data_IF_827328719071
#
_entry.id   IF_827328719071
#
_cell.length_a   1.000
_cell.length_b   1.000
_cell.length_c   1.000
_cell.angle_alpha   90.00
_cell.angle_beta   90.00
_cell.angle_gamma   90.00
#
_symmetry.space_group_name_H-M   'P 1'
#
loop_
_entity.id
_entity.type
_entity.pdbx_description
1 polymer ?
#
# COMPACT_ATOMS: atom_id res chain seq x y z
N UNK A 1 1.22 21.23 -5.82
CA UNK A 1 -0.41 21.34 -5.60
C UNK A 1 -1.03 21.66 -4.31
N UNK A 2 -2.22 22.94 -4.91
CA UNK A 2 -2.69 23.70 -3.68
C UNK A 2 -4.14 23.24 -3.03
N UNK A 3 -4.30 21.82 -3.79
CA UNK A 3 -5.72 21.67 -2.95
C UNK A 3 -5.41 19.69 -3.85
N UNK A 4 -6.22 18.80 -3.08
CA UNK A 4 -6.47 17.87 -3.51
C UNK A 4 -8.17 17.50 -3.23
N UNK A 5 -8.77 17.18 -4.34
CA UNK A 5 -10.08 16.55 -4.12
C UNK A 5 -10.20 15.08 -4.59
N UNK A 6 -11.48 14.06 -4.29
CA UNK A 6 -11.69 13.11 -4.94
C UNK A 6 -13.48 12.83 -5.51
N UNK A 7 -13.71 12.70 -6.60
CA UNK A 7 -14.88 12.93 -7.18
C UNK A 7 -15.58 11.76 -6.17
N UNK A 8 -16.84 11.50 -5.82
CA UNK A 8 -17.68 10.38 -5.29
C UNK A 8 -18.03 9.83 -6.54
N UNK A 9 -17.55 9.61 -7.50
CA UNK A 9 -17.55 8.41 -8.49
C UNK A 9 -16.11 7.67 -8.34
N UNK A 10 -15.39 8.19 -8.67
CA UNK A 10 -14.03 7.72 -8.55
C UNK A 10 -13.94 7.14 -6.98
N UNK A 11 -14.55 8.24 -6.07
CA UNK A 11 -14.29 7.31 -4.72
C UNK A 11 -14.52 5.67 -4.62
N UNK A 12 -15.90 5.77 -5.13
CA UNK A 12 -16.24 4.35 -4.88
C UNK A 12 -15.77 3.50 -6.24
N UNK A 13 -14.78 4.02 -7.37
CA UNK A 13 -14.48 2.73 -8.32
C UNK A 13 -13.33 2.16 -7.73
N UNK A 14 -12.38 3.28 -6.62
CA UNK A 14 -11.22 3.34 -6.03
C UNK A 14 -11.59 1.79 -4.98
N UNK A 15 -13.04 2.22 -3.93
CA UNK A 15 -13.00 1.77 -3.22
C UNK A 15 -13.42 0.11 -3.75
N UNK A 16 -14.10 -0.06 -4.66
CA UNK A 16 -14.19 -1.44 -5.18
C UNK A 16 -13.13 -2.22 -5.83
N UNK A 17 -12.25 -1.53 -6.07
CA UNK A 17 -10.62 -2.02 -6.54
C UNK A 17 -10.13 -2.98 -5.39
N UNK A 18 -9.91 -1.72 -3.98
CA UNK A 18 -9.08 -1.92 -3.06
C UNK A 18 -10.25 -3.16 -2.39
N UNK A 19 -11.30 -2.84 -2.98
CA UNK A 19 -11.84 -4.40 -1.97
C UNK A 19 -11.61 -5.77 -2.82
N UNK A 20 -11.15 -5.41 -3.67
CA UNK A 20 -11.58 -6.61 -5.08
C UNK A 20 -9.83 -6.74 -4.82
N UNK A 21 -9.12 -5.96 -4.60
CA UNK A 21 -7.74 -6.77 -4.50
C UNK A 21 -6.74 -7.11 -2.84
N UNK A 22 -7.88 -6.79 -2.15
CA UNK A 22 -7.93 -7.56 -0.60
C UNK A 22 -8.60 -8.40 -0.69
N UNK A 23 -9.34 -9.11 -1.71
CA UNK A 23 -10.71 -10.44 -1.53
C UNK A 23 -9.75 -11.35 -2.36
N UNK A 24 -8.72 -10.84 -3.25
CA UNK A 24 -7.78 -11.96 -4.30
C UNK A 24 -6.35 -10.98 -3.80
N UNK A 25 -5.61 -11.65 -2.85
CA UNK A 25 -4.36 -10.82 -2.70
C UNK A 25 -3.56 -11.37 -3.88
N UNK A 26 -2.84 -10.21 -4.38
CA UNK A 26 -1.67 -10.40 -5.94
C UNK A 26 -2.49 -10.41 -7.37
N UNK A 27 -4.19 -9.94 -7.13
CA UNK A 27 -4.39 -9.50 -8.18
C UNK A 27 -4.22 -8.15 -8.58
N UNK A 28 -4.10 -7.63 -9.98
CA UNK A 28 -4.23 -6.29 -9.68
C UNK A 28 -5.60 -5.49 -10.56
N UNK A 29 -5.70 -4.69 -10.11
CA UNK A 29 -6.71 -4.07 -10.95
C UNK A 29 -5.94 -2.14 -11.02
N UNK A 30 -6.33 -1.73 -11.98
CA UNK A 30 -5.82 -0.37 -12.84
C UNK A 30 -6.92 0.59 -12.52
N UNK A 31 -6.59 1.72 -12.19
CA UNK A 31 -7.46 3.03 -11.90
C UNK A 31 -7.19 4.14 -12.74
N UNK A 32 -8.15 4.64 -13.36
CA UNK A 32 -7.68 5.71 -14.18
C UNK A 32 -8.83 7.14 -13.30
N UNK A 33 -8.42 7.72 -12.80
CA UNK A 33 -9.54 9.03 -12.28
C UNK A 33 -9.44 9.67 -13.19
N UNK A 34 -10.83 10.13 -12.99
CA UNK A 34 -11.64 10.82 -13.75
C UNK A 34 -10.66 12.60 -13.48
N UNK A 35 -11.46 13.54 -14.93
CA UNK A 35 -10.46 14.67 -14.74
C UNK A 35 -11.58 15.77 -13.23
N UNK A 36 -12.09 15.65 -12.62
CA UNK A 36 -12.67 15.85 -11.54
C UNK A 36 -12.08 15.45 -10.62
N UNK A 37 -11.13 14.52 -10.52
CA UNK A 37 -10.48 14.09 -9.05
C UNK A 37 -8.90 14.67 -9.22
N UNK A 38 -8.21 15.30 -8.44
CA UNK A 38 -7.45 16.05 -8.72
C UNK A 38 -6.66 15.39 -7.58
N UNK A 39 -5.89 14.37 -7.38
CA UNK A 39 -4.86 13.66 -6.36
C UNK A 39 -4.19 12.56 -7.13
N UNK A 40 -3.25 12.65 -6.90
CA UNK A 40 -2.52 11.14 -6.94
C UNK A 40 -3.08 9.90 -7.07
N UNK A 41 -3.29 8.53 -7.32
CA UNK A 41 -3.74 7.15 -7.26
C UNK A 41 -3.57 7.10 -5.80
N UNK A 42 -2.71 6.83 -5.32
CA UNK A 42 -2.30 6.63 -4.16
C UNK A 42 -3.18 7.31 -2.75
N UNK A 43 -3.20 8.46 -3.17
CA UNK A 43 -4.24 9.73 -2.33
C UNK A 43 -5.03 9.04 -2.17
N UNK A 44 -5.95 9.03 -3.46
CA UNK A 44 -7.25 8.57 -3.71
C UNK A 44 -7.62 7.15 -2.86
N UNK A 45 -6.79 5.98 -2.94
CA UNK A 45 -7.05 5.20 -1.86
C UNK A 45 -7.53 5.47 -0.36
N UNK A 46 -6.42 6.47 -0.14
CA UNK A 46 -6.80 6.95 1.15
C UNK A 46 -7.99 7.97 1.17
N UNK A 47 -8.02 8.55 0.71
CA UNK A 47 -9.21 9.35 0.82
C UNK A 47 -10.59 8.81 0.62
N UNK A 48 -10.63 7.65 -0.29
CA UNK A 48 -11.83 6.89 -0.27
C UNK A 48 -12.53 6.24 1.22
N UNK A 49 -11.49 5.92 1.86
CA UNK A 49 -12.00 5.45 3.16
C UNK A 49 -11.46 6.28 4.37
N UNK A 50 -11.23 7.39 4.58
CA UNK A 50 -11.00 8.08 5.71
C UNK A 50 -11.87 9.66 6.12
N UNK A 51 -12.53 9.68 6.92
CA UNK A 51 -12.95 10.54 7.29
C UNK A 51 -12.84 11.41 8.71
N UNK A 52 -13.89 12.28 9.34
CA UNK A 52 -13.18 12.99 10.15
C UNK A 52 -13.27 12.18 12.00
N UNK A 53 -13.61 11.06 11.92
CA UNK A 53 -13.04 9.76 12.99
C UNK A 53 -11.87 9.08 12.57
N UNK A 54 -11.37 9.21 11.15
CA UNK A 54 -10.40 8.25 11.25
C UNK A 54 -9.24 8.71 11.10
N UNK A 55 -8.02 8.09 12.04
CA UNK A 55 -6.94 8.53 12.27
C UNK A 55 -5.68 7.87 10.84
N UNK A 56 -5.20 8.84 10.40
CA UNK A 56 -4.01 9.02 9.57
C UNK A 56 -2.72 9.27 9.87
N UNK A 57 -1.88 9.06 8.95
CA UNK A 57 -0.59 9.35 9.38
C UNK A 57 -0.03 9.23 7.75
N UNK A 58 0.97 10.62 7.44
CA UNK A 58 1.93 10.34 6.11
C UNK A 58 3.35 10.01 6.28
N UNK A 59 4.17 8.99 5.47
CA UNK A 59 5.18 9.31 5.72
C UNK A 59 5.93 9.58 4.46
N UNK A 60 6.75 10.04 4.36
CA UNK A 60 7.89 10.40 2.87
C UNK A 60 9.10 9.94 3.15
N UNK A 61 9.90 9.10 2.14
CA UNK A 61 11.21 8.96 2.06
C UNK A 61 11.74 9.94 1.63
N UNK A 62 11.57 10.99 0.96
CA UNK A 62 11.96 11.93 0.41
C UNK A 62 12.49 13.42 1.36
N UNK A 63 11.24 13.99 2.23
CA UNK A 63 11.84 14.84 2.80
C UNK A 63 10.15 14.98 3.77
N UNK A 64 10.67 15.51 5.06
CA UNK A 64 9.87 16.06 6.17
C UNK A 64 8.95 16.97 5.55
N UNK A 65 9.06 18.00 4.97
CA UNK A 65 8.47 18.92 3.99
C UNK A 65 7.64 18.81 3.54
N UNK A 66 7.68 17.30 2.74
CA UNK A 66 6.61 17.08 1.34
C UNK A 66 5.49 16.34 2.69
N UNK A 67 5.89 15.48 3.91
CA UNK A 67 5.13 14.75 4.43
C UNK A 67 3.62 15.89 5.27
N UNK A 68 4.56 17.50 5.64
CA UNK A 68 3.52 18.24 6.53
C UNK A 68 2.73 18.43 5.20
N UNK A 69 3.56 19.07 3.77
CA UNK A 69 2.21 19.12 2.91
C UNK A 69 1.31 18.31 2.44
N UNK A 70 1.54 17.51 2.80
CA UNK A 70 0.44 16.26 2.49
C UNK A 70 -0.05 15.92 3.59
N UNK A 71 0.11 15.82 4.56
CA UNK A 71 -0.88 15.59 5.77
C UNK A 71 -1.68 16.96 5.64
N UNK A 72 -1.50 18.42 5.62
CA UNK A 72 -2.37 19.45 5.14
C UNK A 72 -3.38 19.03 3.96
N UNK A 73 -2.76 18.76 3.08
CA UNK A 73 -3.75 18.64 1.89
C UNK A 73 -4.72 17.49 2.36
N UNK A 74 -4.58 16.26 2.69
CA UNK A 74 -5.52 15.06 2.59
C UNK A 74 -6.30 15.55 3.96
N UNK A 75 -5.74 16.41 5.15
CA UNK A 75 -6.54 16.97 6.27
C UNK A 75 -7.86 17.55 6.23
N UNK A 76 -7.03 18.56 5.06
CA UNK A 76 -8.09 20.07 4.32
C UNK A 76 -9.27 18.98 3.73
N UNK A 77 -8.93 17.68 2.83
CA UNK A 77 -9.56 17.35 1.81
C UNK A 77 -10.89 16.31 2.58
N UNK A 78 -10.54 15.76 3.54
CA UNK A 78 -11.47 14.71 4.37
C UNK A 78 -11.89 15.13 5.37
N UNK A 79 -11.03 16.04 6.11
CA UNK A 79 -11.94 16.39 7.59
C UNK A 79 -10.87 15.37 8.70
N UNK A 80 -10.17 14.10 8.39
CA UNK A 80 -9.64 13.47 8.96
C UNK A 80 -8.31 13.89 9.90
N UNK A 81 -8.12 13.62 11.29
CA UNK A 81 -7.38 13.77 12.20
C UNK A 81 -6.19 13.47 11.73
N UNK A 82 -4.75 13.90 11.76
CA UNK A 82 -3.57 13.32 11.37
C UNK A 82 -2.80 13.18 12.71
N UNK A 83 -2.29 12.03 12.67
CA UNK A 83 -1.83 11.07 13.94
C UNK A 83 -0.24 10.62 14.11
N UNK A 84 0.28 10.44 15.13
CA UNK A 84 1.81 9.61 15.22
C UNK A 84 1.47 8.25 14.35
N UNK A 85 2.33 7.38 13.72
CA UNK A 85 2.73 6.62 13.21
C UNK A 85 1.90 5.01 14.04
N UNK A 86 2.45 5.18 15.01
CA UNK A 86 1.66 4.22 15.97
C UNK A 86 0.63 4.06 17.07
N UNK A 87 -0.04 5.79 16.01
CA UNK A 87 -1.75 5.77 16.91
C UNK A 87 -2.73 6.18 15.36
N UNK A 88 -1.71 5.84 14.15
CA UNK A 88 -2.80 5.85 12.89
C UNK A 88 -3.71 4.44 12.74
N UNK A 89 -4.41 4.74 12.29
CA UNK A 89 -5.80 3.94 11.61
C UNK A 89 -5.16 2.96 10.09
N UNK A 90 -5.07 4.75 9.52
CA UNK A 90 -3.72 4.34 8.06
C UNK A 90 -3.23 5.32 7.76
N UNK A 91 -2.09 4.77 6.79
CA UNK A 91 -0.64 5.25 7.16
C UNK A 91 -0.44 5.05 5.26
N UNK A 92 -0.34 6.52 4.72
CA UNK A 92 0.08 6.73 3.43
C UNK A 92 1.82 7.02 3.37
N UNK A 93 2.04 5.96 2.92
CA UNK A 93 4.07 6.05 2.37
C UNK A 93 4.21 6.16 1.06
N UNK A 94 4.85 7.68 1.49
CA UNK A 94 5.28 7.67 -0.12
C UNK A 94 6.97 7.25 -0.73
N UNK A 95 6.98 5.73 -1.27
CA UNK A 95 7.83 5.12 -1.48
C UNK A 95 8.05 4.03 0.18
N UNK A 96 9.10 2.90 0.01
CA UNK A 96 9.21 2.32 0.94
C UNK A 96 9.31 3.00 2.63
N UNK A 97 8.62 3.00 3.29
CA UNK A 97 8.50 2.98 5.02
C UNK A 97 9.65 2.04 5.47
N UNK A 98 10.90 3.28 6.45
CA UNK A 98 11.71 2.72 7.31
C UNK A 98 11.21 1.43 8.10
N UNK A 99 12.16 0.45 8.23
CA UNK A 99 12.01 -0.68 8.88
C UNK A 99 11.21 -0.01 10.87
N UNK A 100 11.65 0.92 11.15
CA UNK A 100 11.36 1.14 12.61
C UNK A 100 10.00 1.59 12.66
N UNK A 101 9.08 2.58 11.18
CA UNK A 101 8.00 2.73 10.89
C UNK A 101 7.22 1.55 10.49
N UNK A 102 7.72 0.45 10.18
CA UNK A 102 6.66 -0.68 9.92
C UNK A 102 6.34 -1.51 11.45
N UNK A 103 7.53 -1.19 12.25
CA UNK A 103 7.55 -2.07 13.71
C UNK A 103 6.93 -1.28 14.57
N UNK A 104 6.31 0.25 14.20
CA UNK A 104 5.66 0.51 15.29
C UNK A 104 4.11 0.93 14.93
N UNK A 105 4.20 0.81 13.59
CA UNK A 105 2.34 0.63 13.13
C UNK A 105 1.73 -0.26 14.08
N UNK A 106 0.64 0.03 14.14
CA UNK A 106 -0.36 -0.91 15.37
C UNK A 106 -0.66 -2.21 14.48
N UNK A 107 -0.67 -3.40 15.06
CA UNK A 107 -0.97 -4.78 14.74
C UNK A 107 -2.09 -4.81 14.31
N UNK A 108 -2.89 -4.24 16.04
CA UNK A 108 -4.06 -4.80 16.57
C UNK A 108 -3.79 -5.93 17.70
N UNK A 109 -4.30 -7.02 17.91
CA UNK A 109 -4.77 -7.70 18.80
C UNK A 109 -5.01 -8.64 18.11
N UNK A 110 -4.77 -10.35 18.60
CA UNK A 110 -6.01 -11.69 18.52
C UNK A 110 -7.31 -11.62 19.07
N UNK A 111 -7.75 -10.48 20.05
CA UNK A 111 -9.12 -10.26 20.15
C UNK A 111 -9.64 -9.27 19.42
N UNK A 112 -8.82 -8.17 19.04
CA UNK A 112 -9.12 -6.99 18.48
C UNK A 112 -8.35 -7.04 17.13
N UNK A 113 -8.22 -7.79 16.19
CA UNK A 113 -7.40 -7.08 14.72
C UNK A 113 -7.95 -6.31 14.41
N UNK A 114 -9.08 -5.64 14.37
CA UNK A 114 -9.82 -4.18 13.18
C UNK A 114 -9.00 -3.17 14.03
N UNK A 115 -8.41 -2.66 15.08
CA UNK A 115 -7.43 -1.94 15.42
C UNK A 115 -6.26 -2.25 14.99
N UNK A 116 -5.76 -3.11 13.98
CA UNK A 116 -4.46 -3.25 13.05
C UNK A 116 -4.29 -2.19 12.02
N UNK A 117 -3.24 -1.68 11.39
CA UNK A 117 -3.09 -0.34 10.81
C UNK A 117 -3.28 -0.99 9.24
N UNK A 118 -3.80 -0.75 8.62
CA UNK A 118 -3.72 -0.42 6.97
C UNK A 118 -2.85 0.63 6.17
N UNK A 119 -2.00 0.18 5.84
CA UNK A 119 -0.46 0.59 5.05
C UNK A 119 -0.93 1.01 3.02
N UNK A 120 -0.72 1.66 2.80
CA UNK A 120 -1.00 2.35 0.94
C UNK A 120 0.69 3.06 1.12
N UNK A 121 1.64 1.56 0.20
CA UNK A 121 2.43 2.50 -0.11
C UNK A 121 2.69 2.68 -1.26
N UNK A 122 2.98 3.78 -2.05
CA UNK A 122 3.71 3.92 -3.19
C UNK A 122 5.23 3.18 -3.59
N UNK A 123 4.99 2.66 -4.75
CA UNK A 123 6.06 2.04 -6.06
C UNK A 123 6.09 2.74 -7.09
N UNK A 124 7.19 2.43 -7.76
CA UNK A 124 7.42 2.38 -8.72
C UNK A 124 6.57 1.82 -10.08
N UNK A 125 6.51 0.77 -10.19
CA UNK A 125 5.78 -0.28 -10.95
C UNK A 125 4.91 -1.94 -9.85
N UNK A 126 4.11 -2.28 -9.88
CA UNK A 126 3.77 -3.53 -9.54
C UNK A 126 2.91 -4.38 -10.93
N UNK A 127 3.60 -5.56 -11.10
CA UNK A 127 2.89 -6.87 -12.32
C UNK A 127 2.98 -7.71 -11.64
N UNK A 128 2.23 -9.06 -12.38
CA UNK A 128 1.98 -10.28 -12.80
C UNK A 128 2.82 -10.45 -13.04
N UNK A 129 3.68 -10.25 -14.20
CA UNK A 129 4.56 -10.89 -15.05
C UNK A 129 6.25 -9.91 -15.03
N UNK A 130 7.33 -10.29 -15.20
CA UNK A 130 8.53 -9.83 -14.85
C UNK A 130 8.66 -9.14 -16.17
N UNK A 131 7.95 -8.78 -16.68
CA UNK A 131 8.25 -7.76 -18.24
C UNK A 131 7.58 -6.32 -17.21
N UNK A 132 8.94 -5.18 -17.23
CA UNK A 132 8.65 -3.97 -17.18
C UNK A 132 9.06 -3.01 -17.88
N UNK A 133 8.23 -1.66 -18.21
CA UNK A 133 8.12 -0.81 -19.32
C UNK A 133 9.87 -0.13 -19.16
N UNK A 134 10.33 -0.13 -17.93
CA UNK A 134 11.56 0.86 -17.79
C UNK A 134 12.46 0.03 -17.20
N UNK A 135 13.98 0.18 -17.53
CA UNK A 135 15.01 -0.44 -17.96
C UNK A 135 15.67 -0.04 -16.25
N UNK A 136 14.94 1.01 -15.50
CA UNK A 136 15.40 1.34 -14.20
C UNK A 136 14.34 0.32 -13.10
N UNK A 137 13.38 -0.06 -13.75
CA UNK A 137 12.61 -0.90 -12.91
C UNK A 137 13.15 -2.36 -12.67
N UNK A 138 13.97 -2.35 -13.27
CA UNK A 138 14.87 -3.96 -13.53
C UNK A 138 15.57 -3.83 -12.74
N UNK A 139 16.39 -3.25 -12.14
CA UNK A 139 17.59 -3.11 -11.08
C UNK A 139 17.13 -3.09 -9.84
N UNK A 140 15.95 -2.14 -9.56
CA UNK A 140 15.51 -2.47 -8.02
C UNK A 140 14.27 -3.40 -8.02
N UNK A 141 14.23 -5.14 -9.08
CA UNK A 141 13.12 -6.03 -8.84
C UNK A 141 12.91 -6.67 -7.44
N UNK A 142 11.96 -6.34 -7.23
CA UNK A 142 11.36 -7.45 -5.51
C UNK A 142 10.46 -8.30 -6.67
N UNK A 143 10.71 -9.57 -6.35
CA UNK A 143 9.75 -11.03 -6.50
C UNK A 143 9.23 -11.62 -5.50
N UNK A 144 8.26 -11.67 -5.31
CA UNK A 144 7.43 -12.35 -4.33
C UNK A 144 6.37 -13.34 -4.23
N UNK A 145 5.85 -14.45 -3.80
CA UNK A 145 4.99 -15.66 -3.98
C UNK A 145 3.99 -15.06 -3.01
N UNK A 146 2.70 -14.92 -3.18
CA UNK A 146 1.44 -15.01 -1.59
C UNK A 146 0.87 -16.27 -1.84
N UNK A 147 0.31 -16.90 -0.97
CA UNK A 147 -0.21 -17.60 -0.37
C UNK A 147 -1.27 -17.40 0.55
N UNK A 148 -2.61 -17.55 0.23
CA UNK A 148 -3.91 -17.82 1.79
C UNK A 148 -5.03 -17.38 1.20
N UNK A 149 -5.59 -17.06 2.15
CA UNK A 149 -7.64 -16.73 2.22
C UNK A 149 -7.68 -16.15 0.18
N UNK A 150 -8.51 -16.22 -0.88
CA UNK A 150 -8.48 -15.52 -1.79
C UNK A 150 -7.64 -16.10 -2.82
N UNK A 151 -7.00 -16.56 -2.63
CA UNK A 151 -5.67 -17.12 -3.52
C UNK A 151 -5.47 -18.50 -4.08
N UNK A 152 -6.18 -19.31 -5.09
CA UNK A 152 -6.59 -20.53 -5.18
C UNK A 152 -5.55 -21.46 -5.27
N UNK A 153 -3.91 -21.02 -5.90
CA UNK A 153 -2.61 -21.76 -5.26
C UNK A 153 -1.64 -20.99 -4.97
N UNK A 154 -0.84 -20.01 -5.60
CA UNK A 154 -0.20 -18.66 -6.13
C UNK A 154 0.09 -18.06 -6.99
N UNK A 155 -0.35 -16.66 -6.05
CA UNK A 155 0.04 -15.57 -7.10
C UNK A 155 1.27 -15.56 -7.10
N UNK A 156 1.88 -14.43 -8.04
CA UNK A 156 3.34 -14.14 -8.28
C UNK A 156 3.47 -12.44 -8.23
N UNK A 157 4.00 -11.60 -7.75
CA UNK A 157 4.34 -10.06 -7.74
C UNK A 157 5.55 -9.64 -8.19
N UNK A 158 5.76 -8.98 -9.14
CA UNK A 158 7.19 -8.06 -9.37
C UNK A 158 6.76 -6.79 -9.18
N UNK A 159 7.67 -6.36 -8.22
CA UNK A 159 7.67 -4.80 -7.67
C UNK A 159 8.82 -4.39 -7.88
N UNK A 160 8.81 -3.46 -8.37
CA UNK A 160 9.80 -2.15 -8.51
C UNK A 160 9.47 -0.83 -7.16
N UNK A 161 10.70 -0.51 -6.71
CA UNK A 161 11.00 0.30 -6.04
C UNK A 161 10.66 0.05 -4.54
N UNK A 162 10.47 -1.29 -4.01
CA UNK A 162 10.44 -1.77 -2.87
C UNK A 162 11.39 -3.03 -2.63
N UNK A 163 12.23 -2.99 -1.13
CA UNK A 163 13.25 -3.92 -0.91
C UNK A 163 12.69 -5.16 -0.74
N UNK A 164 12.91 -6.11 -1.09
CA UNK A 164 12.86 -7.56 -0.29
C UNK A 164 12.77 -7.53 0.98
N UNK A 165 13.60 -6.18 1.91
CA UNK A 165 13.19 -6.66 3.42
C UNK A 165 12.26 -5.74 3.99
N UNK A 166 11.41 -5.19 3.00
CA UNK A 166 9.98 -4.63 3.50
C UNK A 166 8.99 -6.18 3.07
N UNK A 167 9.12 -6.94 2.26
CA UNK A 167 8.69 -7.72 2.21
C UNK A 167 8.66 -8.87 3.52
N UNK A 168 9.90 -9.35 3.76
CA UNK A 168 10.75 -9.74 5.06
C UNK A 168 9.88 -9.45 6.80
N UNK A 169 10.21 -8.34 6.71
CA UNK A 169 9.52 -7.49 7.82
C UNK A 169 7.59 -7.53 7.72
N UNK A 170 6.88 -7.38 6.35
CA UNK A 170 6.21 -7.65 6.34
C UNK A 170 5.42 -8.96 6.81
N UNK A 171 6.22 -10.15 6.53
CA UNK A 171 5.76 -11.08 6.61
C UNK A 171 5.88 -11.53 8.21
N UNK A 172 6.76 -11.29 9.25
CA UNK A 172 7.24 -11.34 10.51
C UNK A 172 6.21 -10.36 11.20
N UNK A 173 5.73 -9.27 10.69
CA UNK A 173 4.50 -8.18 11.49
C UNK A 173 3.41 -9.65 10.85
N UNK A 174 3.13 -10.18 10.23
CA UNK A 174 1.32 -10.99 10.08
C UNK A 174 1.79 -12.58 10.38
N UNK A 175 2.65 -12.59 10.68
CA UNK A 175 3.18 -13.68 11.18
C UNK A 175 2.60 -14.26 12.69
N UNK A 176 1.43 -13.05 13.11
CA UNK A 176 0.85 -12.95 14.50
C UNK A 176 -0.81 -13.55 14.44
N UNK A 177 -1.14 -13.88 12.80
CA UNK A 177 -2.73 -13.53 12.66
C UNK A 177 -3.59 -14.15 13.17
N UNK A 178 -4.55 -13.78 14.31
CA UNK A 178 -5.20 -12.36 12.82
C UNK A 178 -4.84 -11.23 13.26
N UNK A 179 -4.05 -10.77 14.19
CA UNK A 179 -3.07 -9.66 14.42
C UNK A 179 -2.00 -9.72 13.48
N UNK A 180 -2.21 -8.14 12.93
CA UNK A 180 -0.96 -7.67 11.46
C UNK A 180 -1.80 -6.45 11.10
N UNK A 181 -1.50 -6.52 9.81
CA UNK A 181 -1.31 -5.02 8.87
C UNK A 181 -2.07 -5.88 7.33
N UNK A 182 -2.70 -4.92 7.04
CA UNK A 182 -3.08 -4.91 5.38
C UNK A 182 -2.35 -4.15 4.77
N UNK A 183 -2.33 -3.97 3.40
CA UNK A 183 -1.13 -3.37 2.75
C UNK A 183 -1.74 -3.27 1.53
N UNK A 184 -1.87 -1.85 0.74
CA UNK A 184 -1.81 -1.88 -0.73
C UNK A 184 -0.62 -1.23 -1.28
N UNK A 185 -0.26 -1.52 -2.62
CA UNK A 185 0.68 -1.53 -3.49
C UNK A 185 0.26 -0.36 -4.11
N UNK A 186 0.73 0.26 -4.97
CA UNK A 186 0.21 1.22 -5.43
C UNK A 186 1.08 2.46 -6.45
N UNK A 187 1.09 1.82 -7.86
CA UNK A 187 2.34 2.21 -8.39
C UNK A 187 2.00 3.36 -9.50
N UNK A 188 3.09 4.44 -10.24
CA UNK A 188 2.70 5.45 -10.85
C UNK A 188 1.96 5.35 -12.16
N UNK A 189 1.27 4.40 -12.43
CA UNK A 189 0.45 4.45 -13.28
C UNK A 189 -1.23 3.84 -13.06
N UNK A 190 -1.07 3.74 -11.91
CA UNK A 190 -2.29 3.31 -11.31
C UNK A 190 -2.76 2.06 -11.12
N UNK A 191 -2.22 1.00 -11.03
CA UNK A 191 -2.12 -0.30 -10.70
C UNK A 191 -2.03 -0.23 -9.18
N UNK A 192 -2.75 -0.80 -8.95
CA UNK A 192 -3.25 -1.79 -7.44
C UNK A 192 -2.82 -2.52 -6.85
N UNK A 193 -2.61 -3.39 -6.18
CA UNK A 193 -2.14 -4.50 -5.56
C UNK A 193 -2.69 -4.80 -3.87
N UNK A 194 -3.32 -5.70 -3.50
CA UNK A 194 -3.46 -6.31 -2.01
C UNK A 194 -2.07 -7.31 -1.65
N UNK A 195 -2.00 -7.49 0.13
CA UNK A 195 -1.62 -7.93 0.59
C UNK A 195 -2.07 -7.93 1.46
N UNK A 196 -3.20 -9.13 1.86
CA UNK A 196 -3.88 -9.13 3.59
C UNK A 196 -2.96 -9.27 4.24
N UNK A 197 -3.32 -9.06 5.66
CA UNK A 197 -2.80 -9.73 6.84
C UNK A 197 -2.59 -11.36 6.82
N UNK A 198 -3.63 -11.70 6.05
CA UNK A 198 -3.92 -13.23 6.16
C UNK A 198 -3.07 -13.91 5.14
N UNK A 199 -2.21 -13.34 4.54
CA UNK A 199 -1.61 -13.51 2.67
C UNK A 199 -0.28 -13.75 3.49
N UNK A 200 0.60 -15.35 3.35
CA UNK A 200 1.92 -15.39 3.67
C UNK A 200 2.42 -14.81 2.26
N UNK A 201 3.42 -13.92 2.73
CA UNK A 201 4.34 -13.31 1.40
C UNK A 201 5.64 -14.00 1.66
N UNK A 202 6.16 -14.57 0.57
CA UNK A 202 7.61 -15.02 0.22
C UNK A 202 8.30 -14.32 -0.53
N UNK A 203 9.38 -13.60 -0.33
CA UNK A 203 10.96 -13.37 -1.62
C UNK A 203 11.29 -14.50 -2.19
N UNK A 204 10.80 -14.22 -3.34
CA UNK A 204 11.86 -14.81 -4.31
C UNK A 204 12.79 -15.26 -4.56
N UNK A 205 13.69 -15.71 -4.17
CA UNK A 205 15.01 -15.35 -4.85
C UNK A 205 15.73 -15.68 -6.22
N UNK A 206 15.47 -14.92 -7.50
CA UNK A 206 15.69 -15.65 -7.99
C UNK A 206 17.25 -15.93 -8.61
N UNK A 207 17.80 -17.00 -8.72
CA UNK A 207 19.29 -16.86 -9.31
C UNK A 207 19.50 -16.36 -10.12
N UNK A 208 19.76 -15.55 -10.58
CA UNK A 208 20.76 -15.20 -12.02
C UNK A 208 21.63 -16.45 -12.04
N UNK A 209 21.32 -16.97 -12.64
CA UNK A 209 22.21 -18.17 -12.98
C UNK A 209 23.29 -17.84 -14.31
N UNK A 210 24.61 -17.13 -13.98
CA UNK A 210 25.59 -16.64 -14.40
C UNK A 210 25.78 -18.06 -15.19
N UNK A 211 25.92 -18.12 -16.44
CA UNK A 211 26.10 -18.45 -17.69
C UNK A 211 27.26 -18.12 -18.41
#
# INVERSE_FOLDING_TARGET
MNFVSLSPVDANDVFRAMLQTLSQPGTIESLTLSSKSQCPTHVALLLSLIDVETKFSVVSSVSEADKEQWTTLIHAASGAPSASESQSEWVLSFGEPSIDILESIPRGTPHRPEMGCRLIVSCSEVRSTPQFESSEAEQNLTTISLRGPGIETENILHIAGLSQRFFEVLHDINGSFPAGIDVWLCDQFGNISAISRSTTVNVVTTRIGVK
#
